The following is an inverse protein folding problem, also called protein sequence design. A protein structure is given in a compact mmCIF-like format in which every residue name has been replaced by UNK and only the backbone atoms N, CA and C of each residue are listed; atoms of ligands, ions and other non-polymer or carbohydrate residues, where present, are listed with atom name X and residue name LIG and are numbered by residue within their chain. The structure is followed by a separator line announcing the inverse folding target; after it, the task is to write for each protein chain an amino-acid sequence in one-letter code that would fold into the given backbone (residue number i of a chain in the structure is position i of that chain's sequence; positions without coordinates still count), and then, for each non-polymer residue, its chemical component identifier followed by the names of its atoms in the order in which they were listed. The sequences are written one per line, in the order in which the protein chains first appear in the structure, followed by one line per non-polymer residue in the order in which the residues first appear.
data_IF_021581995515
#
_entry.id   IF_021581995515
#
_cell.length_a   1.000
_cell.length_b   1.000
_cell.length_c   1.000
_cell.angle_alpha   90.00
_cell.angle_beta   90.00
_cell.angle_gamma   90.00
#
_symmetry.space_group_name_H-M   'P 1'
#
loop_
_entity.id
_entity.type
_entity.pdbx_description
1 polymer ?
#
# COMPACT_ATOMS: atom_id res chain seq x y z
N UNK A 1 3.80 10.57 -40.95
CA UNK A 1 3.18 11.74 -40.18
C UNK A 1 4.00 11.83 -38.69
N UNK A 2 4.50 13.23 -38.51
CA UNK A 2 5.73 13.48 -37.80
C UNK A 2 5.61 13.33 -36.24
N UNK A 3 5.63 11.61 -35.60
CA UNK A 3 5.41 11.40 -34.63
C UNK A 3 5.94 11.94 -33.21
N UNK A 4 6.89 12.88 -33.14
CA UNK A 4 7.50 13.33 -31.99
C UNK A 4 6.85 14.63 -32.14
N UNK A 5 6.51 15.32 -33.07
CA UNK A 5 5.75 16.98 -33.16
C UNK A 5 4.21 16.67 -32.70
N UNK A 6 3.65 15.92 -32.79
CA UNK A 6 2.27 15.65 -32.36
C UNK A 6 2.60 14.56 -30.81
N UNK A 7 3.02 14.47 -30.60
CA UNK A 7 3.64 13.55 -28.88
C UNK A 7 3.80 14.55 -28.24
N UNK A 8 4.60 15.59 -28.96
CA UNK A 8 4.99 16.94 -28.00
C UNK A 8 3.66 17.75 -27.81
N UNK A 9 3.27 18.11 -28.11
CA UNK A 9 1.78 18.48 -28.13
C UNK A 9 0.45 17.74 -27.89
N UNK A 10 0.58 16.55 -27.59
CA UNK A 10 -0.16 15.59 -26.83
C UNK A 10 0.74 15.68 -25.45
N UNK A 11 1.72 15.87 -25.01
CA UNK A 11 2.59 15.74 -23.78
C UNK A 11 1.86 17.07 -23.15
N UNK A 12 2.18 18.13 -23.88
CA UNK A 12 1.41 19.52 -23.56
C UNK A 12 -0.03 19.68 -23.06
N UNK A 13 -0.53 18.85 -24.24
CA UNK A 13 -2.11 18.53 -23.96
C UNK A 13 -2.46 17.92 -22.55
N UNK A 14 -1.70 17.03 -21.75
CA UNK A 14 -2.12 16.79 -20.37
C UNK A 14 -1.57 17.41 -18.86
N UNK A 15 -0.81 18.39 -19.16
CA UNK A 15 -0.28 19.29 -18.31
C UNK A 15 -1.19 20.33 -17.49
N UNK A 16 -1.66 20.55 -18.80
CA UNK A 16 -3.23 22.23 -18.95
C UNK A 16 -4.70 21.49 -18.48
N UNK A 17 -4.59 20.55 -18.32
CA UNK A 17 -6.11 19.66 -17.58
C UNK A 17 -7.32 20.83 -17.78
N UNK A 18 -6.93 22.07 -17.45
CA UNK A 18 -7.91 23.22 -17.71
C UNK A 18 -7.87 23.97 -18.64
N UNK A 19 -7.32 23.99 -19.54
CA UNK A 19 -7.25 24.76 -20.53
C UNK A 19 -6.99 24.75 -21.93
N UNK A 20 -6.71 23.54 -22.05
CA UNK A 20 -7.16 22.78 -23.52
C UNK A 20 -8.68 22.08 -23.79
N UNK A 21 -8.71 22.80 -24.73
CA UNK A 21 -10.55 22.41 -25.62
C UNK A 21 -10.63 21.30 -25.73
N UNK A 22 -11.37 20.79 -24.65
CA UNK A 22 -11.67 18.92 -25.08
C UNK A 22 -11.96 18.21 -27.04
N UNK A 23 -12.57 19.37 -27.20
CA UNK A 23 -12.21 19.29 -28.67
C UNK A 23 -10.94 19.02 -29.42
N UNK A 24 -10.09 19.33 -29.07
CA UNK A 24 -8.58 18.83 -29.11
C UNK A 24 -8.09 17.46 -29.80
N UNK A 25 -8.58 16.88 -29.21
CA UNK A 25 -8.27 15.08 -28.95
C UNK A 25 -9.38 14.72 -30.21
N UNK A 26 -10.35 15.37 -30.54
CA UNK A 26 -11.27 14.85 -31.59
C UNK A 26 -11.12 14.83 -32.79
N UNK A 27 -9.75 15.16 -33.18
CA UNK A 27 -9.31 14.99 -34.41
C UNK A 27 -8.92 13.75 -34.48
N UNK A 28 -9.20 13.01 -35.73
CA UNK A 28 -8.94 11.44 -36.12
C UNK A 28 -8.00 10.92 -35.83
N UNK A 29 -6.67 12.36 -36.47
CA UNK A 29 -4.88 11.94 -36.60
C UNK A 29 -4.89 11.12 -35.09
N UNK A 30 -5.16 11.16 -34.22
CA UNK A 30 -5.17 10.93 -32.49
C UNK A 30 -5.16 9.16 -32.10
N UNK A 31 -6.67 8.73 -33.50
CA UNK A 31 -6.68 7.22 -33.25
C UNK A 31 -5.81 6.39 -33.72
N UNK A 32 -4.39 6.97 -34.31
CA UNK A 32 -4.04 6.30 -35.09
C UNK A 32 -2.41 6.46 -34.39
N UNK A 33 -2.23 7.63 -33.24
CA UNK A 33 -1.20 7.51 -32.68
C UNK A 33 -0.95 7.05 -30.97
N UNK A 34 -0.41 5.85 -31.09
CA UNK A 34 0.10 5.24 -29.87
C UNK A 34 1.55 5.56 -29.12
N UNK A 35 0.84 5.89 -27.83
CA UNK A 35 2.40 6.33 -26.92
C UNK A 35 3.00 4.80 -26.28
N UNK A 36 4.46 5.05 -26.70
CA UNK A 36 5.27 3.99 -25.91
C UNK A 36 6.00 4.54 -25.16
N UNK A 37 6.87 3.57 -24.26
CA UNK A 37 7.88 4.56 -23.24
C UNK A 37 9.16 4.93 -24.15
N UNK A 38 9.80 4.49 -24.94
CA UNK A 38 10.48 4.71 -25.87
C UNK A 38 10.07 6.48 -26.48
N UNK A 39 8.62 6.54 -26.92
CA UNK A 39 8.35 7.81 -27.86
C UNK A 39 8.63 8.84 -26.08
N UNK A 40 8.22 8.50 -25.12
CA UNK A 40 8.57 9.36 -24.25
C UNK A 40 9.45 9.68 -23.40
N UNK A 41 10.34 8.71 -23.66
CA UNK A 41 12.03 8.97 -23.35
C UNK A 41 13.22 10.44 -24.37
N UNK A 42 12.04 10.54 -25.67
CA UNK A 42 12.94 11.44 -26.48
C UNK A 42 12.41 12.32 -26.41
N UNK A 43 10.94 12.87 -25.16
CA UNK A 43 10.69 14.20 -25.32
C UNK A 43 10.48 14.57 -23.97
N UNK A 44 10.65 13.89 -22.39
CA UNK A 44 10.48 14.06 -21.41
C UNK A 44 12.07 14.25 -21.06
N UNK A 45 12.48 14.63 -19.78
CA UNK A 45 13.90 15.37 -19.27
C UNK A 45 14.34 13.96 -19.38
N UNK A 46 15.64 13.79 -19.34
CA UNK A 46 16.28 12.66 -18.74
C UNK A 46 16.70 13.03 -17.26
N UNK A 47 17.08 11.98 -16.75
CA UNK A 47 17.84 12.36 -15.09
C UNK A 47 19.32 13.03 -15.63
N UNK A 48 19.66 12.38 -16.32
CA UNK A 48 21.25 12.95 -16.49
C UNK A 48 21.64 14.13 -16.81
N UNK A 49 20.50 14.94 -17.39
CA UNK A 49 20.79 15.99 -18.11
C UNK A 49 20.00 17.07 -16.49
N UNK A 50 19.75 16.51 -15.63
CA UNK A 50 19.02 17.91 -14.57
C UNK A 50 20.07 17.29 -13.61
N UNK A 51 20.60 16.30 -12.91
CA UNK A 51 21.72 16.02 -11.99
C UNK A 51 23.13 16.07 -12.84
N UNK A 52 23.47 17.55 -11.78
CA UNK A 52 24.55 18.17 -11.80
C UNK A 52 25.84 17.81 -11.08
N UNK A 53 25.48 16.76 -9.97
CA UNK A 53 26.09 16.28 -8.72
C UNK A 53 24.95 15.33 -7.92
N UNK A 54 25.95 14.27 -7.16
CA UNK A 54 25.17 13.18 -6.62
C UNK A 54 26.00 12.34 -5.75
N UNK A 55 25.78 12.77 -3.91
CA UNK A 55 27.07 12.21 -3.53
C UNK A 55 26.11 11.02 -2.19
N UNK A 56 26.25 10.36 -1.86
CA UNK A 56 25.84 9.08 -0.90
C UNK A 56 26.49 8.95 0.17
N UNK A 57 26.92 9.76 1.69
CA UNK A 57 27.80 9.56 2.48
C UNK A 57 28.92 10.13 2.21
N UNK A 58 30.29 9.54 1.94
CA UNK A 58 31.34 9.33 1.24
C UNK A 58 31.10 9.30 -0.29
N UNK A 59 30.50 8.44 -0.76
CA UNK A 59 30.63 7.91 -2.01
C UNK A 59 30.38 8.96 -2.89
N UNK A 60 31.37 9.47 -4.20
CA UNK A 60 30.57 10.53 -5.37
C UNK A 60 30.35 9.61 -6.32
N UNK A 61 29.36 9.61 -7.08
CA UNK A 61 28.84 8.92 -8.01
C UNK A 61 29.52 9.42 -9.35
N UNK A 62 30.27 8.93 -9.98
CA UNK A 62 30.90 9.53 -11.68
C UNK A 62 29.58 9.38 -12.57
N UNK A 63 28.67 8.49 -12.73
CA UNK A 63 27.95 8.42 -13.28
C UNK A 63 26.44 8.30 -12.61
N UNK A 64 25.58 8.86 -11.91
CA UNK A 64 24.58 9.33 -10.67
C UNK A 64 23.64 9.21 -11.53
N UNK A 65 23.05 8.61 -13.10
CA UNK A 65 21.91 8.57 -13.35
C UNK A 65 21.82 7.11 -13.40
N UNK A 66 22.99 6.34 -13.18
CA UNK A 66 22.76 4.77 -12.93
C UNK A 66 22.10 3.96 -11.74
N UNK A 67 22.28 5.05 -11.03
CA UNK A 67 21.65 4.75 -9.34
C UNK A 67 20.29 5.18 -9.29
N UNK A 68 19.48 5.95 -10.57
CA UNK A 68 18.00 6.12 -10.79
C UNK A 68 17.34 5.14 -11.63
N UNK A 69 16.55 4.59 -11.20
CA UNK A 69 15.05 3.94 -12.10
C UNK A 69 14.56 5.34 -12.60
N UNK A 70 13.72 5.20 -13.88
CA UNK A 70 13.08 5.91 -14.54
C UNK A 70 11.93 5.48 -14.85
N UNK A 71 11.14 6.00 -13.88
CA UNK A 71 9.37 5.54 -14.11
C UNK A 71 8.43 6.65 -14.36
N UNK A 72 7.71 6.29 -15.51
CA UNK A 72 6.68 7.03 -15.84
C UNK A 72 5.33 6.96 -15.17
N UNK A 73 4.79 8.26 -14.80
CA UNK A 73 3.21 8.18 -13.69
C UNK A 73 2.62 9.02 -14.44
N UNK A 74 1.22 9.03 -14.14
CA UNK A 74 0.23 9.83 -14.79
C UNK A 74 0.11 10.74 -13.10
N UNK A 75 -0.31 11.63 -13.27
CA UNK A 75 -0.05 13.02 -14.18
C UNK A 75 1.28 13.43 -14.28
N UNK A 76 2.45 12.80 -13.13
CA UNK A 76 3.87 13.40 -13.41
C UNK A 76 4.57 13.16 -14.82
N UNK A 77 4.30 12.50 -15.76
CA UNK A 77 5.10 12.11 -16.65
C UNK A 77 6.36 11.11 -16.01
N UNK A 78 7.28 11.60 -16.13
CA UNK A 78 8.66 11.38 -16.17
C UNK A 78 9.00 11.34 -14.30
N UNK A 79 9.34 10.32 -13.66
CA UNK A 79 9.45 10.92 -12.12
C UNK A 79 10.83 9.45 -12.29
N UNK A 80 12.39 9.89 -11.44
CA UNK A 80 13.45 9.21 -10.85
C UNK A 80 13.25 8.92 -9.81
N UNK A 81 13.60 7.18 -9.52
CA UNK A 81 13.46 6.87 -7.92
C UNK A 81 15.24 6.37 -7.73
N UNK A 82 15.39 6.79 -6.57
CA UNK A 82 16.96 6.33 -6.01
C UNK A 82 16.52 5.40 -5.05
N UNK A 83 17.31 3.89 -5.17
CA UNK A 83 17.03 3.04 -4.22
C UNK A 83 15.84 2.09 -4.12
N UNK A 84 15.46 2.26 -5.42
CA UNK A 84 13.83 1.51 -5.58
C UNK A 84 14.38 -0.28 -5.62
N UNK A 85 14.05 -1.10 -5.07
CA UNK A 85 13.98 -2.81 -4.48
C UNK A 85 13.09 -3.14 -5.07
N UNK A 86 11.55 -2.84 -5.75
CA UNK A 86 10.46 -3.46 -5.73
C UNK A 86 10.33 -4.13 -6.97
N UNK A 87 11.36 -4.79 -7.80
CA UNK A 87 11.81 -5.16 -8.96
C UNK A 87 12.82 -5.84 -8.62
N UNK A 88 13.49 -6.46 -7.59
CA UNK A 88 14.73 -7.13 -7.16
C UNK A 88 14.16 -8.19 -6.00
N UNK A 89 14.78 -9.50 -6.32
CA UNK A 89 14.03 -10.54 -5.66
C UNK A 89 14.72 -10.30 -3.64
N UNK A 90 15.84 -9.89 -3.97
CA UNK A 90 16.70 -9.61 -2.94
C UNK A 90 16.58 -7.77 -2.50
N UNK A 91 16.18 -7.43 -1.19
CA UNK A 91 15.94 -5.85 -0.59
C UNK A 91 17.18 -5.97 0.40
N UNK A 92 18.29 -5.13 -0.38
CA UNK A 92 19.20 -4.83 0.13
C UNK A 92 19.16 -3.87 1.17
N UNK A 93 19.32 -4.00 2.71
CA UNK A 93 19.12 -2.70 3.46
C UNK A 93 20.61 -2.17 3.65
N UNK A 94 20.79 -1.14 2.68
CA UNK A 94 22.28 -0.48 3.50
C UNK A 94 21.66 -0.03 4.85
N UNK A 95 22.79 -0.06 6.28
CA UNK A 95 22.47 0.36 7.92
C UNK A 95 23.25 1.88 7.45
N UNK A 96 22.29 2.78 7.62
CA UNK A 96 22.79 4.31 7.96
C UNK A 96 23.95 4.24 8.87
N UNK A 97 24.48 5.43 8.74
CA UNK A 97 25.41 6.05 10.03
C UNK A 97 24.89 7.78 9.97
N UNK A 98 25.24 8.10 10.96
CA UNK A 98 24.70 9.15 11.21
C UNK A 98 25.02 10.43 10.36
N UNK A 99 26.21 10.11 9.50
CA UNK A 99 26.64 10.95 8.59
C UNK A 99 26.32 11.05 6.74
N UNK A 100 25.26 9.53 7.33
CA UNK A 100 24.60 9.09 5.48
C UNK A 100 23.99 10.00 5.37
N UNK A 101 24.19 10.80 4.16
CA UNK A 101 23.19 11.31 3.85
C UNK A 101 23.15 11.20 1.86
N UNK A 102 22.08 11.76 1.54
CA UNK A 102 21.76 11.94 -0.14
C UNK A 102 21.48 13.27 -0.57
N UNK A 103 23.08 13.77 -1.35
CA UNK A 103 22.91 15.19 -1.52
C UNK A 103 23.00 15.16 -2.75
N UNK A 104 21.93 16.14 -3.76
CA UNK A 104 21.61 16.07 -4.77
C UNK A 104 21.37 17.71 -5.36
N UNK A 105 22.65 18.16 -6.64
CA UNK A 105 22.10 19.16 -6.81
C UNK A 105 21.59 19.22 -8.58
N UNK A 106 20.30 19.80 -8.59
CA UNK A 106 19.70 19.62 -9.92
C UNK A 106 19.75 20.63 -10.39
N UNK A 107 19.91 20.74 -11.94
CA UNK A 107 19.22 21.86 -12.81
C UNK A 107 17.47 21.47 -13.61
N UNK A 108 16.48 22.31 -12.86
CA UNK A 108 15.16 21.58 -13.46
C UNK A 108 15.36 22.18 -15.09
N UNK A 109 16.57 23.02 -15.52
CA UNK A 109 15.83 23.76 -17.41
C UNK A 109 14.97 24.33 -17.27
N UNK A 110 14.35 25.11 -16.64
CA UNK A 110 13.06 25.95 -16.91
C UNK A 110 12.39 26.48 -18.20
N UNK A 111 13.94 26.77 -18.96
CA UNK A 111 13.68 26.92 -20.49
C UNK A 111 12.90 25.93 -21.51
N UNK A 112 13.36 24.88 -20.73
CA UNK A 112 13.01 23.55 -21.75
C UNK A 112 11.00 23.37 -21.32
N UNK A 113 10.60 23.78 -20.08
CA UNK A 113 9.15 23.95 -19.37
C UNK A 113 8.29 23.86 -20.64
N UNK A 114 7.32 22.94 -21.15
CA UNK A 114 5.69 23.62 -21.90
C UNK A 114 5.42 24.82 -21.84
N UNK A 115 5.18 25.17 -22.42
CA UNK A 115 4.19 27.24 -22.62
C UNK A 115 3.60 27.09 -22.12
N UNK A 116 2.51 26.34 -20.46
CA UNK A 116 1.83 26.47 -19.84
C UNK A 116 1.73 26.15 -18.77
N UNK A 117 3.38 25.46 -18.63
CA UNK A 117 3.83 24.78 -16.57
C UNK A 117 3.40 26.12 -15.76
N UNK A 118 2.24 25.92 -15.19
CA UNK A 118 1.19 26.44 -13.86
C UNK A 118 2.54 26.98 -12.64
N UNK A 119 3.62 25.72 -12.69
CA UNK A 119 4.46 25.90 -11.44
C UNK A 119 6.32 25.34 -11.91
N UNK A 120 7.17 25.78 -11.60
CA UNK A 120 8.41 25.70 -11.70
C UNK A 120 8.65 25.09 -10.41
N UNK A 121 9.55 23.56 -10.61
CA UNK A 121 10.24 23.14 -9.40
C UNK A 121 10.04 21.03 -9.63
N UNK A 122 10.03 20.69 -8.55
CA UNK A 122 9.61 19.22 -8.39
C UNK A 122 8.89 18.85 -7.52
N UNK A 123 8.34 17.68 -7.77
CA UNK A 123 7.66 16.72 -6.23
C UNK A 123 9.14 15.83 -5.67
N UNK A 124 9.73 15.77 -4.68
CA UNK A 124 10.35 14.71 -3.89
C UNK A 124 9.19 13.62 -2.77
N UNK A 125 8.89 12.96 -3.26
CA UNK A 125 8.48 11.45 -2.55
C UNK A 125 9.05 10.54 -1.88
N UNK A 126 8.49 10.33 -0.47
CA UNK A 126 9.88 9.31 0.01
C UNK A 126 8.73 8.09 0.43
N UNK A 127 9.17 7.13 0.26
CA UNK A 127 8.48 5.74 0.36
C UNK A 127 9.08 4.62 0.89
N UNK A 128 8.69 3.65 1.02
CA UNK A 128 9.89 2.22 1.33
C UNK A 128 9.83 1.83 0.42
N UNK A 129 11.50 1.52 0.26
CA UNK A 129 12.13 0.92 -1.33
C UNK A 129 11.57 -0.40 -1.55
N UNK A 130 10.88 -1.45 -1.05
CA UNK A 130 10.16 -2.87 -1.15
C UNK A 130 8.88 -2.02 -2.01
N UNK A 131 8.37 -1.17 -1.85
CA UNK A 131 6.91 -0.17 -2.46
C UNK A 131 6.88 0.15 -3.74
N UNK A 132 6.33 0.30 -5.14
CA UNK A 132 6.19 0.89 -5.91
C UNK A 132 5.77 2.57 -5.50
N UNK A 133 6.74 3.44 -6.05
CA UNK A 133 5.71 5.22 -6.04
C UNK A 133 4.25 5.08 -6.26
N UNK A 134 3.54 5.95 -5.97
CA UNK A 134 2.26 6.20 -6.44
C UNK A 134 1.66 7.24 -6.36
N UNK A 135 0.83 7.97 -7.18
CA UNK A 135 0.34 9.27 -6.99
C UNK A 135 0.13 9.42 -5.74
N UNK A 136 -0.74 8.75 -4.82
CA UNK A 136 -1.09 9.08 -3.48
C UNK A 136 -0.10 9.01 -2.25
N UNK A 137 1.14 8.44 -2.64
CA UNK A 137 2.11 8.76 -1.87
C UNK A 137 2.43 10.13 -1.65
N UNK A 138 2.94 10.60 -0.31
CA UNK A 138 2.93 12.33 -0.27
C UNK A 138 3.92 12.60 -0.60
N UNK A 139 4.20 13.66 -1.21
CA UNK A 139 4.95 14.10 -1.87
C UNK A 139 5.30 15.93 -1.60
N UNK A 140 6.48 16.55 -0.69
CA UNK A 140 6.90 17.74 -1.04
C UNK A 140 6.86 18.51 -2.73
N UNK A 141 7.01 19.48 -2.64
CA UNK A 141 7.03 20.41 -4.07
C UNK A 141 8.02 21.85 -3.29
N UNK A 142 9.09 21.28 -4.40
CA UNK A 142 10.59 21.83 -4.40
C UNK A 142 10.49 22.69 -5.05
N UNK A 143 10.84 24.44 -4.82
CA UNK A 143 11.04 25.05 -5.93
C UNK A 143 12.29 25.55 -5.80
N UNK A 144 12.70 26.29 -7.31
CA UNK A 144 14.22 26.46 -7.73
C UNK A 144 14.39 27.39 -6.66
N UNK A 145 16.16 27.84 -6.76
CA UNK A 145 16.54 28.80 -5.81
C UNK A 145 16.52 28.42 -4.69
N UNK A 146 16.70 27.32 -4.36
CA UNK A 146 16.74 27.02 -2.71
C UNK A 146 17.58 25.59 -2.42
N UNK A 147 18.08 25.89 -1.13
CA UNK A 147 18.92 24.24 -0.49
C UNK A 147 17.77 24.05 0.40
N UNK A 148 17.31 23.03 0.52
CA UNK A 148 16.29 22.15 0.78
C UNK A 148 17.67 20.86 1.66
N UNK A 149 16.69 20.96 3.29
CA UNK A 149 16.99 19.78 4.00
C UNK A 149 16.10 19.03 4.86
N UNK A 150 15.95 17.73 4.01
CA UNK A 150 15.06 16.81 4.34
C UNK A 150 15.14 15.78 5.43
N UNK A 151 15.11 15.95 6.17
CA UNK A 151 15.28 15.16 7.74
C UNK A 151 13.87 13.57 7.89
N UNK A 152 14.21 12.89 8.10
CA UNK A 152 13.64 11.68 7.51
C UNK A 152 13.56 10.61 9.09
N UNK A 153 12.04 10.58 9.48
CA UNK A 153 11.50 9.87 10.67
C UNK A 153 11.26 8.67 10.55
N UNK A 154 11.92 7.13 11.03
CA UNK A 154 11.00 6.11 10.91
C UNK A 154 10.14 5.84 11.77
N UNK A 155 8.99 5.26 11.18
CA UNK A 155 7.79 4.93 12.57
C UNK A 155 7.72 3.20 11.82
N UNK A 156 7.66 2.93 12.73
CA UNK A 156 7.59 1.30 12.21
C UNK A 156 5.50 0.86 13.63
N UNK A 157 4.63 0.92 11.99
CA UNK A 157 3.43 0.44 12.91
C UNK A 157 3.41 -1.29 12.89
N UNK A 158 2.78 -1.45 13.55
CA UNK A 158 2.17 -3.12 13.83
C UNK A 158 0.75 -2.95 14.32
N UNK A 159 -0.12 -3.76 13.41
CA UNK A 159 -1.51 -3.67 14.14
C UNK A 159 -1.94 -5.30 14.86
N UNK A 160 -3.26 -5.55 15.28
CA UNK A 160 -3.20 -7.07 15.60
C UNK A 160 -4.43 -7.00 14.19
N UNK A 161 -4.30 -8.20 13.77
CA UNK A 161 -5.00 -8.90 12.81
C UNK A 161 -6.24 -9.33 13.47
N UNK A 162 -7.11 -10.21 12.78
CA UNK A 162 -8.48 -10.49 12.98
C UNK A 162 -8.60 -11.35 14.61
N UNK A 163 -9.31 -10.85 15.01
CA UNK A 163 -10.46 -10.06 15.40
C UNK A 163 -10.66 -8.53 15.77
N UNK A 164 -9.58 -8.70 16.18
CA UNK A 164 -9.19 -7.22 16.89
C UNK A 164 -9.34 -5.92 16.24
N UNK A 165 -9.63 -5.67 14.90
CA UNK A 165 -9.98 -4.70 13.74
C UNK A 165 -8.94 -3.38 13.46
N UNK A 166 -7.50 -4.07 14.32
CA UNK A 166 -6.98 -2.63 14.64
C UNK A 166 -6.51 -2.20 13.38
N UNK A 167 -6.63 -2.27 12.51
CA UNK A 167 -5.97 -1.02 11.26
C UNK A 167 -7.21 -0.23 10.64
N UNK A 168 -7.41 0.91 11.69
CA UNK A 168 -8.56 1.89 10.84
C UNK A 168 -9.59 1.21 11.11
N UNK A 169 -10.11 0.68 12.05
CA UNK A 169 -11.24 -0.31 12.15
C UNK A 169 -11.54 -1.64 10.81
N UNK A 170 -10.54 -1.75 10.48
CA UNK A 170 -10.28 -2.81 9.65
C UNK A 170 -9.63 -4.19 10.08
N UNK A 171 -9.43 -5.22 9.62
CA UNK A 171 -8.68 -6.70 10.03
C UNK A 171 -7.60 -6.36 8.73
N UNK A 172 -6.54 -6.54 9.12
CA UNK A 172 -4.57 -6.99 8.31
C UNK A 172 -4.67 -8.49 8.76
N UNK A 173 -3.66 -8.46 7.64
CA UNK A 173 -2.97 -9.85 7.80
C UNK A 173 -1.47 -9.65 7.61
N UNK A 174 -0.34 -10.94 8.53
CA UNK A 174 0.44 -11.01 8.56
C UNK A 174 0.90 -11.63 7.23
N UNK A 175 2.06 -10.82 6.22
CA UNK A 175 1.81 -10.37 5.24
C UNK A 175 3.24 -10.70 4.69
N UNK A 176 4.55 -11.36 6.21
CA UNK A 176 5.50 -11.45 6.13
C UNK A 176 5.30 -12.90 6.14
N UNK A 177 4.49 -13.62 6.80
CA UNK A 177 4.47 -14.88 7.69
C UNK A 177 4.90 -15.97 5.98
N UNK A 178 5.33 -17.32 6.16
CA UNK A 178 5.41 -17.96 4.97
C UNK A 178 4.04 -18.83 5.04
N UNK A 179 3.41 -18.20 5.24
CA UNK A 179 1.71 -19.25 5.25
C UNK A 179 1.51 -17.63 4.07
N UNK A 180 1.43 -16.76 3.65
CA UNK A 180 0.99 -15.61 3.12
C UNK A 180 1.18 -16.52 1.65
N UNK A 181 -0.07 -16.37 0.35
CA UNK A 181 0.42 -16.64 -0.94
C UNK A 181 -0.67 -15.70 -1.68
N UNK A 182 0.19 -14.56 -1.89
CA UNK A 182 -0.08 -13.90 -3.10
C UNK A 182 0.59 -13.37 -3.36
N UNK A 183 1.12 -14.02 -4.83
CA UNK A 183 2.48 -13.85 -5.82
C UNK A 183 1.48 -12.53 -6.70
N UNK A 184 2.21 -11.38 -6.81
CA UNK A 184 2.17 -10.05 -7.78
C UNK A 184 2.56 -10.59 -9.15
N UNK A 185 1.78 -10.25 -9.97
CA UNK A 185 2.07 -10.98 -11.36
C UNK A 185 3.66 -10.02 -12.08
N UNK A 186 3.25 -8.79 -11.42
CA UNK A 186 4.59 -7.64 -11.93
C UNK A 186 5.79 -7.25 -11.49
N UNK A 187 5.28 -7.33 -9.68
CA UNK A 187 6.11 -7.53 -8.70
C UNK A 187 6.72 -8.64 -8.10
N UNK A 188 7.92 -8.90 -7.97
CA UNK A 188 8.36 -9.78 -7.06
C UNK A 188 7.99 -9.76 -5.57
N UNK A 189 7.84 -9.07 -4.97
CA UNK A 189 7.35 -9.11 -3.70
C UNK A 189 5.83 -8.61 -3.00
N UNK A 190 5.46 -8.79 -2.21
CA UNK A 190 4.01 -8.05 -1.88
C UNK A 190 4.28 -7.17 -1.40
N UNK A 191 3.83 -5.62 -1.88
CA UNK A 191 3.41 -4.36 -1.17
C UNK A 191 1.86 -4.15 -1.47
N UNK A 192 1.24 -3.13 -0.03
CA UNK A 192 0.38 -2.96 -0.44
C UNK A 192 -0.39 -1.80 -1.74
N UNK A 193 0.78 -1.04 -2.09
CA UNK A 193 0.65 -0.34 -3.17
C UNK A 193 0.87 -1.27 -4.20
N UNK A 194 1.73 -2.15 -4.87
CA UNK A 194 2.56 -3.10 -5.53
C UNK A 194 1.18 -3.42 -5.90
N UNK A 195 0.42 -4.45 -5.21
CA UNK A 195 -0.79 -4.59 -5.56
C UNK A 195 -2.13 -4.03 -5.98
N UNK A 196 -2.03 -2.98 -5.45
CA UNK A 196 -2.91 -1.93 -6.34
C UNK A 196 -3.23 -1.65 -7.42
N UNK A 197 -1.46 -1.23 -7.45
CA UNK A 197 -1.30 -1.18 -9.11
C UNK A 197 -1.34 -1.93 -10.09
N UNK A 198 -1.36 -3.03 -9.48
CA UNK A 198 -1.44 -4.57 -10.43
C UNK A 198 -3.30 -4.56 -10.86
N UNK A 199 -3.69 -4.50 -9.73
CA UNK A 199 -5.22 -4.29 -9.55
C UNK A 199 -6.24 -3.33 -10.36
N UNK A 200 -5.38 -1.93 -10.57
CA UNK A 200 -5.58 -0.99 -11.50
C UNK A 200 -5.10 -1.14 -12.66
N UNK A 201 -4.06 -2.02 -13.39
CA UNK A 201 -3.38 -2.00 -14.47
C UNK A 201 -4.66 -3.29 -14.81
N UNK A 202 -4.88 -3.79 -14.10
CA UNK A 202 -5.69 -5.33 -14.56
C UNK A 202 -7.07 -4.79 -15.33
N UNK A 203 -7.31 -3.58 -14.32
CA UNK A 203 -8.91 -3.41 -14.90
C UNK A 203 -8.95 -2.81 -16.09
N UNK A 204 -7.80 -1.64 -16.16
CA UNK A 204 -8.06 -0.47 -17.08
C UNK A 204 -7.35 -1.51 -18.37
N UNK A 205 -6.67 -2.94 -18.42
CA UNK A 205 -7.01 -3.73 -19.53
C UNK A 205 -8.12 -4.30 -20.09
N UNK A 206 -9.06 -4.73 -18.87
CA UNK A 206 -10.26 -5.43 -18.86
C UNK A 206 -10.84 -4.09 -19.30
N UNK A 207 -11.47 -2.82 -19.29
CA UNK A 207 -12.26 -2.16 -19.74
C UNK A 207 -11.63 -1.45 -20.85
N UNK A 208 -10.63 -0.97 -20.86
CA UNK A 208 -9.88 -0.21 -21.96
C UNK A 208 -9.87 -1.25 -23.36
N UNK A 209 -9.24 -2.11 -23.00
CA UNK A 209 -8.30 -3.00 -24.05
C UNK A 209 -6.62 -2.60 -23.84
N UNK A 210 -6.18 -1.57 -23.39
CA UNK A 210 -4.98 -1.84 -23.58
C UNK A 210 -3.91 -1.02 -22.01
N UNK A 211 -2.86 -0.89 -22.78
CA UNK A 211 -2.63 -0.68 -20.86
C UNK A 211 -0.92 0.72 -21.48
N UNK A 212 -1.34 1.50 -20.49
CA UNK A 212 -0.11 2.84 -20.51
C UNK A 212 0.61 2.50 -20.23
N UNK A 213 1.84 3.09 -20.79
CA UNK A 213 3.60 3.22 -20.29
C UNK A 213 3.37 3.43 -18.34
N UNK A 214 2.85 4.11 -18.07
CA UNK A 214 2.83 4.09 -16.48
C UNK A 214 2.08 3.00 -15.30
N UNK A 215 1.71 2.37 -16.14
CA UNK A 215 1.38 0.61 -15.72
C UNK A 215 2.67 -0.53 -15.69
N UNK A 216 2.04 -1.05 -14.78
CA UNK A 216 3.22 -2.42 -14.31
C UNK A 216 2.84 -3.07 -16.01
N UNK A 217 4.25 -3.77 -16.55
CA UNK A 217 4.09 -4.68 -18.08
C UNK A 217 4.07 -5.81 -18.19
N UNK A 218 3.78 -6.58 -19.19
CA UNK A 218 3.96 -7.72 -20.01
C UNK A 218 4.58 -7.58 -21.12
N UNK A 219 5.07 -8.74 -21.61
CA UNK A 219 5.45 -8.45 -22.89
C UNK A 219 4.94 -8.43 -23.85
N UNK A 220 3.90 -8.44 -23.81
CA UNK A 220 2.62 -9.27 -24.79
C UNK A 220 0.85 -8.20 -25.09
N UNK A 221 1.66 -6.89 -23.91
CA UNK A 221 0.83 -5.78 -23.74
C UNK A 221 0.80 -5.01 -24.60
N UNK A 222 -0.47 -4.61 -25.23
CA UNK A 222 -0.52 -3.04 -26.35
C UNK A 222 -0.49 -1.92 -25.38
N UNK A 223 0.16 -1.18 -26.28
CA UNK A 223 -0.10 0.35 -25.48
C UNK A 223 -1.16 0.90 -26.04
N UNK A 224 -2.09 1.65 -25.21
CA UNK A 224 -3.14 2.76 -25.72
C UNK A 224 -3.24 3.83 -26.78
N UNK A 225 -3.50 3.75 -27.50
CA UNK A 225 -3.55 5.27 -28.31
C UNK A 225 -4.08 6.48 -27.55
N UNK A 226 -3.44 7.49 -28.33
CA UNK A 226 -3.66 9.10 -27.30
C UNK A 226 -5.48 8.97 -27.07
N UNK A 227 -6.36 8.58 -28.13
CA UNK A 227 -7.31 9.07 -28.36
C UNK A 227 -8.08 7.90 -27.05
N UNK A 228 -7.66 6.54 -27.10
CA UNK A 228 -8.05 5.45 -25.74
C UNK A 228 -7.82 6.23 -24.39
N UNK A 229 -6.55 6.83 -24.28
CA UNK A 229 -6.02 7.43 -22.99
C UNK A 229 -6.90 8.12 -22.95
N UNK A 230 -7.04 9.46 -23.54
CA UNK A 230 -7.95 10.32 -22.85
C UNK A 230 -9.53 10.12 -22.37
N UNK A 231 -10.06 9.50 -23.44
CA UNK A 231 -11.42 9.01 -23.79
C UNK A 231 -11.54 7.71 -22.62
N UNK A 232 -11.40 6.89 -22.28
CA UNK A 232 -11.05 5.61 -21.81
C UNK A 232 -10.28 5.56 -20.40
N UNK A 233 -8.98 5.57 -20.31
CA UNK A 233 -8.19 5.50 -19.60
C UNK A 233 -8.06 6.53 -18.54
N UNK A 234 -7.92 7.86 -18.67
CA UNK A 234 -7.95 9.09 -17.91
C UNK A 234 -8.94 9.29 -16.78
N UNK A 235 -10.07 9.02 -17.28
CA UNK A 235 -11.44 9.12 -16.36
C UNK A 235 -11.92 8.14 -15.78
N UNK A 236 -11.15 7.08 -16.24
CA UNK A 236 -11.58 5.85 -15.40
C UNK A 236 -10.63 5.54 -14.21
N UNK A 237 -9.26 6.13 -14.08
CA UNK A 237 -8.10 6.29 -13.37
C UNK A 237 -8.33 7.45 -12.77
N UNK A 238 -9.16 8.72 -12.77
CA UNK A 238 -9.28 9.35 -11.83
C UNK A 238 -10.48 9.18 -11.05
N UNK A 239 -11.54 8.51 -11.62
CA UNK A 239 -12.78 8.35 -11.14
C UNK A 239 -11.89 6.94 -10.17
N UNK A 240 -11.50 6.20 -10.22
CA UNK A 240 -10.66 5.23 -9.30
C UNK A 240 -10.13 5.56 -8.13
N UNK A 241 -9.17 6.50 -8.18
CA UNK A 241 -8.62 7.19 -7.62
C UNK A 241 -9.74 8.43 -6.35
N UNK A 242 -10.58 8.89 -7.23
CA UNK A 242 -11.41 9.55 -6.12
C UNK A 242 -12.32 8.46 -5.40
N UNK A 243 -12.75 7.48 -5.88
CA UNK A 243 -13.46 6.54 -5.36
C UNK A 243 -13.06 5.83 -3.89
N UNK A 244 -11.58 5.76 -4.41
CA UNK A 244 -10.49 4.73 -3.31
C UNK A 244 -10.09 6.03 -2.38
N UNK A 245 -9.99 7.08 -2.95
CA UNK A 245 -9.60 8.04 -1.93
C UNK A 245 -10.69 8.81 -0.40
N UNK A 246 -12.08 8.79 -1.53
CA UNK A 246 -13.21 8.83 -0.13
C UNK A 246 -13.90 7.91 0.66
N UNK A 247 -14.01 6.42 -0.73
CA UNK A 247 -15.15 5.48 0.47
C UNK A 247 -13.73 4.72 0.90
N UNK A 248 -12.70 4.71 1.49
CA UNK A 248 -11.72 3.79 1.94
C UNK A 248 -11.95 2.39 1.72
N UNK A 249 -12.90 1.76 0.87
CA UNK A 249 -13.46 0.64 0.61
C UNK A 249 -12.45 0.43 -1.13
N UNK A 250 -11.07 0.25 -0.89
CA UNK A 250 -10.45 -0.42 -2.01
C UNK A 250 -10.40 -1.61 -1.89
N UNK A 251 -10.39 -2.55 -1.00
CA UNK A 251 -11.03 -3.69 -0.51
C UNK A 251 -11.99 -4.48 -1.23
N UNK A 252 -12.83 -3.78 -1.76
CA UNK A 252 -14.20 -4.27 -2.74
C UNK A 252 -14.09 -4.28 -4.14
N UNK A 253 -12.99 -3.58 -4.88
CA UNK A 253 -12.74 -3.37 -5.95
C UNK A 253 -11.42 -4.17 -6.28
N UNK A 254 -10.26 -3.88 -4.97
CA UNK A 254 -9.41 -5.02 -4.96
C UNK A 254 -9.06 -5.88 -4.05
N UNK A 255 -8.65 -7.15 -4.45
CA UNK A 255 -8.69 -8.27 -3.21
C UNK A 255 -7.36 -7.67 -2.78
N UNK A 256 -7.03 -6.95 -2.26
CA UNK A 256 -5.70 -6.42 -1.86
C UNK A 256 -5.85 -6.62 -0.47
N UNK A 257 -4.91 -7.69 0.58
CA UNK A 257 -5.11 -7.79 1.90
C UNK A 257 -4.17 -6.80 2.21
N UNK A 258 -4.52 -5.89 3.81
CA UNK A 258 -4.05 -4.89 4.22
C UNK A 258 -2.76 -5.26 4.94
N UNK A 259 -1.72 -5.08 5.09
CA UNK A 259 -0.35 -5.66 5.87
C UNK A 259 -0.74 -5.18 7.30
N UNK A 260 -0.31 -6.16 8.13
CA UNK A 260 -0.59 -5.72 9.66
C UNK A 260 1.08 -5.16 10.18
N UNK A 261 1.71 -5.06 9.22
CA UNK A 261 3.33 -4.27 9.13
C UNK A 261 3.50 -2.73 8.29
N UNK A 262 3.48 -1.73 8.38
CA UNK A 262 4.17 -1.29 8.01
C UNK A 262 5.17 -0.20 8.24
N UNK A 263 5.88 0.59 7.23
CA UNK A 263 7.18 1.42 7.85
C UNK A 263 6.50 2.91 6.73
N UNK A 264 6.49 3.49 7.93
CA UNK A 264 6.42 5.22 7.32
C UNK A 264 7.51 6.02 7.68
N UNK A 265 7.65 6.76 6.98
CA UNK A 265 8.87 7.83 6.78
C UNK A 265 7.74 9.43 6.87
N UNK A 266 8.24 10.04 8.35
CA UNK A 266 8.05 11.16 8.20
C UNK A 266 8.87 11.99 7.78
N UNK A 267 8.70 13.20 7.34
CA UNK A 267 9.53 14.24 6.45
C UNK A 267 9.65 15.53 7.46
N UNK A 268 10.70 16.21 7.59
CA UNK A 268 10.85 17.31 8.22
C UNK A 268 11.64 18.31 7.26
N UNK A 269 10.80 19.68 6.51
CA UNK A 269 11.30 19.75 5.51
C UNK A 269 11.93 21.33 5.98
N UNK A 270 13.42 21.97 5.82
CA UNK A 270 13.51 23.19 5.89
C UNK A 270 14.31 23.77 4.37
N UNK A 271 14.02 24.88 4.68
CA UNK A 271 14.85 25.32 2.88
C UNK A 271 15.38 26.64 3.46
N UNK A 272 16.76 26.97 2.30
CA UNK A 272 17.28 28.00 2.27
C UNK A 272 17.57 28.71 1.35
N UNK A 273 18.16 29.99 1.10
CA UNK A 273 18.55 30.61 -0.45
C UNK A 273 19.78 29.49 -0.68
N UNK A 274 19.58 29.42 -2.19
CA UNK A 274 20.82 29.00 -2.83
C UNK A 274 20.89 28.91 -4.18
N UNK A 275 21.81 29.76 -4.98
CA UNK A 275 23.14 29.81 -4.04
C UNK A 275 23.29 30.83 -3.35
N UNK A 276 24.43 30.64 -2.08
CA UNK A 276 24.55 31.69 -1.51
C UNK A 276 24.75 33.26 -2.93
N UNK A 277 25.35 34.37 -1.98
CA UNK A 277 25.61 35.41 -3.23
C UNK A 277 27.09 35.31 -3.42
N UNK A 278 27.90 34.82 -2.42
CA UNK A 278 29.64 34.64 -2.98
C UNK A 278 30.11 33.31 -3.23
N UNK A 279 28.98 32.67 -4.00
CA UNK A 279 29.31 31.25 -4.82
C UNK A 279 28.74 31.57 -6.36
N UNK A 280 28.76 32.31 -6.63
CA UNK A 280 27.89 32.78 -8.02
C UNK A 280 29.07 32.78 -8.61
N UNK A 281 30.52 33.60 -8.26
CA UNK A 281 31.91 33.40 -9.74
C UNK A 281 31.87 32.25 -9.49
N UNK A 282 32.00 31.13 -8.68
CA UNK A 282 32.48 29.92 -8.78
C UNK A 282 31.65 28.82 -10.03
N UNK A 283 29.88 29.18 -9.85
CA UNK A 283 29.15 28.64 -10.97
C UNK A 283 29.76 29.12 -12.16
N UNK A 284 29.88 30.40 -12.40
CA UNK A 284 30.00 30.80 -13.88
C UNK A 284 31.39 30.74 -14.34
N UNK A 285 32.47 30.53 -13.31
CA UNK A 285 33.22 29.98 -13.48
C UNK A 285 33.07 28.57 -14.29
N UNK A 286 32.33 27.70 -13.88
CA UNK A 286 31.85 26.21 -14.07
C UNK A 286 31.22 25.91 -14.89
N UNK A 287 30.98 27.49 -15.61
CA UNK A 287 29.43 27.49 -16.45
C UNK A 287 28.05 26.88 -16.24
N UNK A 288 27.60 26.80 -14.69
CA UNK A 288 26.56 26.37 -14.22
C UNK A 288 25.52 27.17 -14.34
N UNK A 289 25.71 28.45 -14.70
CA UNK A 289 25.09 29.53 -14.19
C UNK A 289 25.44 30.45 -14.71
N UNK A 290 24.91 31.51 -15.63
CA UNK A 290 25.24 32.97 -15.66
C UNK A 290 25.24 33.91 -15.45
N UNK A 291 24.35 34.12 -14.07
CA UNK A 291 24.02 34.75 -13.11
C UNK A 291 23.15 34.39 -11.99
N UNK A 292 23.30 35.34 -10.58
CA UNK A 292 22.55 34.85 -9.62
C UNK A 292 20.83 34.69 -9.72
N UNK A 293 20.69 35.25 -10.40
CA UNK A 293 18.78 34.90 -11.03
C UNK A 293 18.69 33.99 -11.50
N UNK A 294 19.48 33.32 -12.80
CA UNK A 294 19.35 32.63 -13.37
C UNK A 294 19.94 31.48 -12.94
N UNK A 295 20.63 31.38 -11.90
CA UNK A 295 21.32 29.90 -10.69
C UNK A 295 19.92 29.84 -10.06
N UNK A 296 19.38 30.98 -9.51
CA UNK A 296 17.95 30.77 -8.90
C UNK A 296 16.98 30.51 -9.38
N UNK A 297 16.64 31.09 -10.50
CA UNK A 297 15.08 30.00 -11.44
C UNK A 297 15.36 28.58 -11.78
N UNK A 298 16.72 28.40 -12.20
CA UNK A 298 16.93 26.49 -12.94
C UNK A 298 17.50 25.67 -11.33
N UNK A 299 18.69 26.28 -10.79
CA UNK A 299 19.32 25.15 -9.57
C UNK A 299 18.42 25.10 -8.35
N UNK A 300 18.83 23.96 -7.95
CA UNK A 300 18.31 23.59 -6.69
C UNK A 300 19.39 22.69 -5.88
N UNK A 301 19.31 23.00 -4.28
CA UNK A 301 20.27 21.63 -3.92
C UNK A 301 19.34 20.97 -2.78
N UNK A 302 19.38 19.59 -2.75
CA UNK A 302 18.36 18.98 -2.08
C UNK A 302 19.36 17.80 -1.40
N UNK A 303 19.26 17.93 -0.14
CA UNK A 303 20.07 16.93 0.96
C UNK A 303 18.53 15.99 1.89
N UNK A 304 18.79 14.64 1.69
CA UNK A 304 18.23 13.82 2.57
C UNK A 304 18.98 13.43 3.02
N UNK A 305 18.66 13.10 4.93
CA UNK A 305 19.05 12.36 5.75
C UNK A 305 18.38 11.92 6.85
N UNK A 306 18.73 11.07 7.69
CA UNK A 306 18.01 10.36 9.05
C UNK A 306 18.07 11.75 9.80
N UNK A 307 16.87 12.09 10.50
CA UNK A 307 16.82 12.91 11.87
C UNK A 307 17.85 12.49 12.83
N UNK A 308 17.83 11.24 13.12
CA UNK A 308 18.26 9.96 13.80
C UNK A 308 18.39 8.82 13.53
N UNK A 309 19.20 7.85 13.72
CA UNK A 309 19.13 6.57 14.27
C UNK A 309 17.77 5.78 14.57
N UNK A 310 17.20 6.45 15.17
CA UNK A 310 16.22 5.46 16.23
C UNK A 310 15.31 5.83 14.96
N UNK A 311 14.56 4.25 15.44
CA UNK A 311 13.34 3.93 14.52
C UNK A 311 12.24 3.56 16.04
N UNK A 312 11.49 4.67 15.62
CA UNK A 312 10.42 4.62 16.97
C UNK A 312 8.87 3.68 16.38
N UNK A 313 8.85 2.10 17.10
CA UNK A 313 8.18 1.14 17.35
C UNK A 313 6.24 1.90 17.52
N UNK A 314 5.41 1.32 17.47
CA UNK A 314 4.63 1.66 17.52
C UNK A 314 3.24 0.71 17.15
N UNK A 315 3.14 -0.30 18.31
CA UNK A 315 2.63 -1.12 18.29
C UNK A 315 1.36 -1.20 18.89
N UNK A 316 0.48 -2.10 18.31
CA UNK A 316 -1.34 -2.24 18.82
C UNK A 316 -1.11 -3.54 19.89
N UNK A 317 -1.30 -3.07 21.12
CA UNK A 317 -1.44 -4.34 21.74
C UNK A 317 -3.05 -4.79 22.24
N UNK A 318 -3.50 -5.77 22.91
CA UNK A 318 -4.86 -6.29 23.16
C UNK A 318 -4.90 -5.31 24.58
N UNK A 319 -6.65 -4.87 24.62
CA UNK A 319 -6.62 -4.31 25.99
C UNK A 319 -7.02 -5.15 26.90
N UNK A 320 -7.58 -6.19 26.91
CA UNK A 320 -7.35 -7.53 27.67
C UNK A 320 -6.85 -8.56 27.30
N UNK A 321 -6.01 -9.39 27.47
CA UNK A 321 -5.51 -10.90 27.60
C UNK A 321 -6.36 -11.24 28.00
N UNK A 322 -6.82 -12.83 27.52
CA UNK A 322 -7.80 -14.01 27.74
C UNK A 322 -7.32 -14.03 29.68
N UNK A 323 -6.46 -14.14 29.89
CA UNK A 323 -5.70 -14.44 31.62
C UNK A 323 -6.44 -13.61 32.31
N UNK A 324 -6.10 -11.84 31.61
CA UNK A 324 -6.63 -10.53 32.34
C UNK A 324 -8.35 -10.68 32.60
N UNK A 325 -9.05 -11.76 31.27
CA UNK A 325 -10.33 -11.72 31.11
C UNK A 325 -10.95 -12.30 32.67
N UNK A 326 -10.28 -13.63 32.74
CA UNK A 326 -10.33 -14.85 33.39
C UNK A 326 -10.83 -14.13 34.82
N UNK A 327 -9.38 -13.40 35.22
CA UNK A 327 -9.20 -12.63 36.79
C UNK A 327 -10.23 -11.83 36.67
N UNK A 328 -10.55 -10.98 36.08
CA UNK A 328 -11.62 -9.77 35.83
C UNK A 328 -12.98 -10.76 35.99
N UNK A 329 -13.31 -11.53 35.76
CA UNK A 329 -14.44 -12.30 35.86
C UNK A 329 -14.72 -13.34 37.31
N UNK A 330 -13.10 -13.73 37.59
CA UNK A 330 -13.59 -14.22 38.82
C UNK A 330 -12.99 -12.97 39.89
N UNK A 331 -12.98 -11.88 39.65
CA UNK A 331 -12.90 -10.72 40.90
C UNK A 331 -14.05 -9.85 40.86
N UNK A 332 -15.06 -9.91 39.76
CA UNK A 332 -16.29 -10.05 40.15
C UNK A 332 -17.29 -10.66 40.38
N UNK A 333 -17.33 -12.02 40.53
CA UNK A 333 -17.76 -12.99 40.84
C UNK A 333 -17.15 -13.36 42.44
N UNK A 334 -15.73 -13.20 42.83
CA UNK A 334 -15.49 -12.60 44.50
C UNK A 334 -16.20 -11.57 45.36
N UNK A 335 -15.90 -10.85 44.33
CA UNK A 335 -16.45 -9.56 45.05
C UNK A 335 -17.72 -9.51 45.02
N UNK A 336 -18.81 -9.67 43.95
CA UNK A 336 -20.41 -10.14 44.39
C UNK A 336 -20.84 -10.47 44.89
N UNK A 337 -20.38 -11.93 44.76
CA UNK A 337 -21.47 -13.14 45.10
C UNK A 337 -20.26 -13.96 46.67
N UNK A 338 -18.97 -13.08 46.82
CA UNK A 338 -18.22 -14.51 47.37
C UNK A 338 -18.24 -15.99 47.04
N UNK A 339 -18.45 -15.38 45.21
CA UNK A 339 -17.86 -17.29 45.10
C UNK A 339 -16.79 -17.29 44.61
N UNK A 340 -16.37 -18.42 44.57
CA UNK A 340 -15.03 -18.96 43.59
C UNK A 340 -15.50 -19.97 42.47
N UNK A 341 -14.47 -20.81 41.58
CA UNK A 341 -14.31 -21.42 40.91
C UNK A 341 -15.04 -22.84 41.72
N UNK A 342 -14.28 -22.81 42.91
CA UNK A 342 -14.90 -23.87 43.61
C UNK A 342 -16.87 -23.89 44.00
N UNK A 343 -17.18 -22.82 43.63
CA UNK A 343 -18.50 -22.99 43.88
C UNK A 343 -18.87 -22.94 43.17
N UNK A 344 -18.50 -22.89 41.81
CA UNK A 344 -19.20 -23.22 40.17
C UNK A 344 -19.51 -24.46 40.25
N UNK A 345 -17.97 -25.13 40.80
CA UNK A 345 -18.30 -26.42 40.65
C UNK A 345 -19.38 -27.14 41.61
N UNK A 346 -19.17 -26.87 42.68
CA UNK A 346 -20.11 -27.60 44.21
C UNK A 346 -21.58 -27.32 43.17
N UNK A 347 -22.22 -26.13 42.83
CA UNK A 347 -23.28 -25.56 42.17
C UNK A 347 -24.09 -27.14 40.88
N UNK A 348 -22.62 -26.87 40.16
CA UNK A 348 -22.66 -28.36 38.88
C UNK A 348 -22.95 -29.87 40.05
N UNK A 349 -22.00 -30.09 40.90
CA UNK A 349 -21.88 -31.18 41.17
C UNK A 349 -23.46 -31.53 41.53
N UNK A 350 -24.16 -30.32 42.51
CA UNK A 350 -25.69 -30.90 42.89
C UNK A 350 -26.39 -30.51 41.41
N UNK A 351 -26.77 -29.96 40.35
CA UNK A 351 -26.97 -29.64 39.51
C UNK A 351 -26.89 -31.20 39.00
N UNK A 352 -26.23 -32.37 38.59
CA UNK A 352 -25.59 -33.68 38.38
C UNK A 352 -26.18 -34.27 38.69
N UNK A 353 -26.49 -34.53 40.42
CA UNK A 353 -26.74 -34.93 41.31
C UNK A 353 -28.21 -35.42 41.14
N UNK A 354 -28.62 -33.94 41.32
CA UNK A 354 -30.10 -33.89 41.42
C UNK A 354 -31.11 -34.28 39.91
N UNK A 355 -30.13 -34.14 38.74
CA UNK A 355 -30.37 -34.75 37.38
C UNK A 355 -30.95 -36.37 37.34
N UNK A 356 -29.58 -36.79 37.76
CA UNK A 356 -29.04 -38.25 38.03
C UNK A 356 -30.24 -38.86 38.70
N UNK A 357 -30.78 -38.51 39.95
CA UNK A 357 -31.64 -38.75 40.89
C UNK A 357 -33.17 -38.68 40.46
N UNK A 358 -33.46 -37.72 39.62
CA UNK A 358 -34.90 -37.49 38.47
C UNK A 358 -34.86 -38.52 37.34
N UNK A 359 -33.50 -38.97 37.11
CA UNK A 359 -33.58 -39.78 35.38
C UNK A 359 -33.90 -40.77 36.28
N UNK A 360 -33.08 -41.65 37.35
CA UNK A 360 -33.39 -42.83 38.25
C UNK A 360 -34.62 -42.59 38.48
N UNK A 361 -35.74 -41.86 39.61
CA UNK A 361 -36.52 -41.91 39.57
C UNK A 361 -37.83 -42.01 38.89
N UNK A 362 -37.40 -41.43 37.34
CA UNK A 362 -38.20 -42.03 36.63
C UNK A 362 -38.51 -43.12 35.51
N UNK A 363 -36.63 -43.70 35.70
CA UNK A 363 -36.83 -44.93 35.69
C UNK A 363 -37.21 -45.98 36.10
N UNK A 364 -37.72 -45.76 37.71
CA UNK A 364 -37.92 -46.17 38.51
C UNK A 364 -39.82 -46.47 38.64
N UNK A 365 -40.10 -45.44 38.32
CA UNK A 365 -41.96 -45.15 37.94
C UNK A 365 -41.92 -46.01 36.73
N UNK A 366 -41.21 -45.97 35.37
CA UNK A 366 -40.95 -47.03 34.43
C UNK A 366 -41.74 -48.34 34.14
N UNK A 367 -40.45 -49.25 34.89
CA UNK A 367 -40.38 -50.35 35.45
C UNK A 367 -41.26 -50.41 36.84
N UNK A 368 -42.07 -50.04 37.43
CA UNK A 368 -43.38 -49.96 38.46
C UNK A 368 -44.75 -50.14 37.35
N UNK A 369 -44.71 -48.69 36.37
CA UNK A 369 -45.51 -49.41 35.72
C UNK A 369 -45.25 -49.68 34.79
N UNK A 370 -44.65 -51.15 33.92
CA UNK A 370 -44.50 -51.79 33.32
C UNK A 370 -44.58 -52.96 33.89
N UNK A 371 -44.54 -53.26 35.38
CA UNK A 371 -44.73 -54.22 36.51
C UNK A 371 -46.68 -54.16 36.58
N UNK A 372 -47.11 -53.22 36.80
CA UNK A 372 -48.95 -52.82 36.87
C UNK A 372 -49.92 -53.28 35.63
N UNK A 373 -48.56 -53.41 34.33
CA UNK A 373 -49.77 -54.18 33.46
C UNK A 373 -50.06 -55.54 33.59
N UNK A 374 -51.93 -55.83 34.24
CA UNK A 374 -52.02 -57.03 34.37
C UNK A 374 -52.32 -58.01 33.50
N UNK A 375 -51.24 -59.34 33.64
CA UNK A 375 -51.37 -60.40 32.93
C UNK A 375 -52.84 -61.13 32.53
N UNK A 376 -53.22 -60.91 31.07
CA UNK A 376 -54.35 -61.52 30.88
C UNK A 376 -53.88 -63.14 30.90
N UNK A 377 -54.50 -63.75 31.82
CA UNK A 377 -54.33 -65.22 31.95
C UNK A 377 -55.63 -65.77 30.81
N UNK A 378 -54.41 -66.34 30.44
CA UNK A 378 -55.27 -67.32 29.28
C UNK A 378 -54.32 -68.75 29.68
N UNK A 379 -55.50 -69.36 30.06
CA UNK A 379 -55.98 -71.04 31.04
C UNK A 379 -56.12 -71.53 29.31
N UNK A 380 -54.57 -72.44 29.14
CA UNK A 380 -54.30 -73.26 27.77
C UNK A 380 -54.64 -75.05 28.51
N UNK A 381 -56.00 -75.22 28.56
CA UNK A 381 -56.16 -76.75 28.76
C UNK A 381 -55.26 -78.03 28.39
N UNK A 382 -54.73 -78.70 29.04
CA UNK A 382 -54.06 -79.94 28.79
C UNK A 382 -53.92 -81.20 30.54
N UNK A 383 -55.31 -82.10 29.84
CA UNK A 383 -54.91 -82.95 30.68
C UNK A 383 -55.40 -84.13 29.50
N UNK A 384 -54.33 -85.37 29.72
CA UNK A 384 -54.49 -86.46 28.88
C UNK A 384 -55.50 -87.49 29.08
N UNK A 385 -55.28 -88.17 27.86
CA UNK A 385 -56.47 -89.24 27.92
C UNK A 385 -55.45 -90.50 28.15
N UNK A 386 -56.51 -91.66 28.69
CA UNK A 386 -55.91 -93.19 29.60
C UNK A 386 -55.35 -94.09 28.76
N UNK A 387 -54.29 -94.64 29.12
CA UNK A 387 -53.67 -96.21 28.57
C UNK A 387 -54.83 -97.32 28.37
N UNK A 388 -54.55 -97.81 27.44
CA UNK A 388 -55.24 -99.30 27.25
C UNK A 388 -54.80 -100.45 28.02
N UNK A 389 -56.13 -101.08 28.07
CA UNK A 389 -56.35 -102.56 29.04
C UNK A 389 -57.00 -102.59 30.16
#
# INVERSE_FOLDING_TARGET
MNTSSDLYDFLYGQNTLSLINASYFSDPKWNSIVVTPGDLESVLFNISDMLLLVTHGLEYFANPSRNFQTNYKWPMLACFTYNGQWETKDVNRRMSTVDDQLIMYIDINQDQYAFESLTAGMHLCIHPPDEPFDVRTPCSVLSPGHAYEVSLNVHHYTYLPHPYNSYQSSDCITTSDSSFRKNLKYFHRYSYRGCQLECLTDMVLEKCGCITEYEVQNASDKFCTVTQRQDCVAPFVRKFYFETSYSGNITELCDCPRPCSNVVYGQDLSASFFPAESLIDYLKAGNFASSLEDARSNLMRIIIKFDSLMVTHISHVPEMTLDEVVSSMGGFMGFFLGASVLTVLEVFDVIMRTMAAVIASYFKVEIVNNKTKPKLNENIVKDGMPSVA
#
